data_IF_208196936629
#
_entry.id   IF_208196936629
#
_cell.length_a   1.000
_cell.length_b   1.000
_cell.length_c   1.000
_cell.angle_alpha   90.00
_cell.angle_beta   90.00
_cell.angle_gamma   90.00
#
_symmetry.space_group_name_H-M   'P 1'
#
loop_
_entity.id
_entity.type
_entity.pdbx_description
1 polymer ?
#
# COMPACT_ATOMS: atom_id res chain seq x y z
N UNK A 1 11.39 -5.21 -6.38
CA UNK A 1 10.12 -4.31 -5.24
C UNK A 1 10.01 -3.32 -5.10
N UNK A 2 8.72 -3.03 -5.61
CA UNK A 2 8.77 -1.42 -5.71
C UNK A 2 8.33 -0.74 -4.15
N UNK A 3 9.65 -0.18 -3.35
CA UNK A 3 9.27 0.87 -1.88
C UNK A 3 8.22 1.69 -2.12
N UNK A 4 6.80 1.05 -1.96
CA UNK A 4 5.67 2.08 -1.85
C UNK A 4 6.09 3.32 -0.95
N UNK A 5 5.90 4.79 -1.79
CA UNK A 5 6.11 5.58 -1.20
C UNK A 5 5.47 6.11 0.12
N UNK A 6 5.64 5.72 1.04
CA UNK A 6 5.33 6.22 2.68
C UNK A 6 4.30 6.78 3.03
N UNK A 7 3.03 6.16 2.60
CA UNK A 7 1.95 5.89 2.31
C UNK A 7 1.00 4.86 3.62
N UNK A 8 0.08 5.36 3.85
CA UNK A 8 -1.30 5.08 5.01
C UNK A 8 -2.30 4.66 3.84
N UNK A 9 -2.54 2.89 4.03
CA UNK A 9 -3.45 2.41 2.74
C UNK A 9 -4.63 2.26 3.60
N UNK A 10 -4.78 2.68 4.95
CA UNK A 10 -5.89 2.96 5.55
C UNK A 10 -6.82 4.17 5.74
N UNK A 11 -5.70 5.58 5.91
CA UNK A 11 -6.03 6.55 6.13
C UNK A 11 -6.04 7.51 5.18
N UNK A 12 -7.00 8.76 4.72
CA UNK A 12 -7.04 9.19 3.73
C UNK A 12 -6.02 10.14 3.89
N UNK A 13 -4.04 9.00 3.18
CA UNK A 13 -3.51 9.72 3.03
C UNK A 13 -2.88 11.06 2.28
N UNK A 14 -2.73 11.91 2.41
CA UNK A 14 -1.62 13.01 2.32
C UNK A 14 -1.04 12.63 1.36
N UNK A 15 -1.00 11.70 0.14
CA UNK A 15 -0.40 11.06 -0.48
C UNK A 15 1.32 11.68 -0.71
N UNK A 16 1.50 12.93 -0.61
CA UNK A 16 2.57 13.69 -0.83
C UNK A 16 2.74 13.98 0.75
N UNK A 17 4.17 13.28 1.50
CA UNK A 17 4.90 14.03 2.89
C UNK A 17 4.78 15.41 2.41
N UNK A 18 5.37 16.38 3.38
CA UNK A 18 5.22 17.77 3.35
C UNK A 18 5.29 18.51 1.83
N UNK A 19 5.96 17.61 0.81
CA UNK A 19 6.67 18.08 -0.55
C UNK A 19 5.36 16.97 -1.28
N UNK A 20 5.06 17.49 -2.43
CA UNK A 20 4.49 17.16 -3.63
C UNK A 20 5.60 17.42 -4.69
N UNK A 21 6.07 16.12 -4.69
CA UNK A 21 7.04 15.36 -5.98
C UNK A 21 6.12 15.31 -7.23
N UNK A 22 6.03 15.70 -8.12
CA UNK A 22 5.37 15.32 -9.50
C UNK A 22 5.61 14.41 -10.61
N UNK A 23 6.87 13.83 -10.14
CA UNK A 23 7.16 12.78 -10.52
C UNK A 23 7.05 11.91 -9.67
N UNK A 24 6.92 11.19 -8.85
CA UNK A 24 6.30 10.54 -7.84
C UNK A 24 5.14 10.38 -7.55
N UNK A 25 4.68 11.90 -7.77
CA UNK A 25 2.72 11.41 -8.32
C UNK A 25 2.49 10.82 -9.49
N UNK A 26 3.13 11.38 -10.33
CA UNK A 26 2.74 10.62 -11.81
C UNK A 26 3.30 8.96 -12.16
N UNK A 27 3.85 8.47 -11.36
CA UNK A 27 4.78 7.32 -10.54
C UNK A 27 3.40 6.55 -9.76
N UNK A 28 3.14 7.12 -9.16
CA UNK A 28 1.60 6.91 -8.41
C UNK A 28 0.40 6.30 -8.83
N UNK A 29 0.05 7.49 -9.62
CA UNK A 29 -0.57 7.39 -10.37
C UNK A 29 -1.05 6.27 -11.35
N UNK A 30 0.36 5.90 -12.11
CA UNK A 30 -0.13 4.63 -13.02
C UNK A 30 -0.27 3.78 -12.51
N UNK A 31 0.30 3.53 -10.85
CA UNK A 31 0.46 1.85 -10.41
C UNK A 31 -1.03 2.31 -10.06
N UNK A 32 -1.84 3.03 -9.63
CA UNK A 32 -3.00 2.96 -8.78
C UNK A 32 -3.85 2.85 -9.90
N UNK A 33 -4.10 3.37 -11.00
CA UNK A 33 -4.83 3.43 -12.24
C UNK A 33 -4.56 1.70 -12.67
N UNK A 34 -3.55 1.41 -12.47
CA UNK A 34 -3.80 -0.49 -12.98
C UNK A 34 -4.75 -1.01 -12.16
N UNK A 35 -5.51 -1.91 -12.73
CA UNK A 35 -7.16 -2.59 -12.36
C UNK A 35 -6.82 -3.18 -11.11
N UNK A 36 -5.69 -3.98 -11.25
CA UNK A 36 -5.32 -4.66 -9.35
C UNK A 36 -5.49 -3.53 -8.47
N UNK A 37 -5.09 -2.32 -8.68
CA UNK A 37 -4.46 -1.45 -7.35
C UNK A 37 -5.78 -0.49 -7.20
N UNK A 38 -6.36 -0.01 -8.36
CA UNK A 38 -7.41 0.89 -8.22
C UNK A 38 -8.32 0.41 -7.06
N UNK A 39 -8.61 -0.88 -6.50
CA UNK A 39 -9.56 -1.06 -5.96
C UNK A 39 -9.48 -0.42 -4.32
N UNK A 40 -8.06 -0.03 -4.11
CA UNK A 40 -7.57 0.39 -2.81
C UNK A 40 -7.98 1.84 -2.68
N UNK A 41 -8.00 2.60 -3.84
CA UNK A 41 -8.72 4.27 -4.69
C UNK A 41 -10.34 4.05 -3.77
N UNK A 42 -10.32 4.77 -2.93
CA UNK A 42 -12.03 4.81 -2.22
C UNK A 42 -12.83 3.79 -2.05
N UNK A 43 -12.11 2.70 -1.91
CA UNK A 43 -12.63 1.19 -0.77
C UNK A 43 -13.55 1.40 -0.26
N UNK A 44 -14.86 0.93 -0.05
CA UNK A 44 -15.69 1.03 1.05
C UNK A 44 -15.35 0.10 2.03
N UNK A 45 -14.95 -0.76 2.17
CA UNK A 45 -14.80 -1.72 3.10
C UNK A 45 -13.67 -2.53 3.03
N UNK A 46 -12.89 -2.82 4.05
CA UNK A 46 -11.65 -3.94 4.28
C UNK A 46 -11.82 -4.54 5.50
N UNK A 47 -11.39 -5.78 5.54
CA UNK A 47 -10.98 -6.78 6.83
C UNK A 47 -9.62 -7.19 6.49
N UNK A 48 -9.14 -7.26 7.75
CA UNK A 48 -7.76 -7.74 7.99
C UNK A 48 -8.09 -9.57 8.24
N UNK A 49 -7.55 -10.40 6.82
CA UNK A 49 -7.29 -11.67 6.72
C UNK A 49 -6.22 -12.64 8.30
N UNK A 50 -5.34 -11.44 8.20
CA UNK A 50 -4.28 -12.20 8.90
C UNK A 50 -2.98 -10.79 9.37
N UNK A 51 -2.71 -10.88 10.59
CA UNK A 51 -1.33 -10.52 10.66
C UNK A 51 -0.27 -11.05 11.39
N UNK A 52 1.03 -10.76 10.74
CA UNK A 52 2.13 -10.99 11.61
C UNK A 52 3.29 -9.83 11.75
N UNK A 53 3.35 -9.89 13.10
CA UNK A 53 4.61 -9.02 13.76
C UNK A 53 5.84 -9.82 12.98
N UNK A 54 6.84 -8.85 12.12
CA UNK A 54 8.12 -9.69 11.67
C UNK A 54 8.99 -8.76 12.56
N UNK A 55 8.97 -7.43 13.04
CA UNK A 55 9.65 -6.97 14.07
C UNK A 55 9.10 -6.30 15.12
N UNK A 56 9.30 -5.03 16.16
CA UNK A 56 9.01 -4.26 17.03
C UNK A 56 8.31 -3.69 16.45
N UNK A 57 9.12 -3.07 15.11
CA UNK A 57 8.75 -1.41 14.21
C UNK A 57 8.07 -2.30 13.05
N UNK A 58 7.89 -3.48 12.56
CA UNK A 58 7.61 -3.76 11.18
C UNK A 58 6.45 -5.38 11.64
N UNK A 59 5.59 -5.12 10.63
CA UNK A 59 4.34 -6.11 10.72
C UNK A 59 4.19 -6.42 9.28
N UNK A 60 3.17 -7.41 8.97
CA UNK A 60 2.70 -7.67 7.13
C UNK A 60 1.33 -7.65 8.14
N UNK A 61 0.04 -7.43 7.04
CA UNK A 61 -1.34 -7.61 7.03
C UNK A 61 -1.37 -8.39 5.74
N UNK A 62 -2.30 -9.29 5.84
CA UNK A 62 -3.01 -9.77 4.60
C UNK A 62 -4.39 -9.19 4.90
N UNK A 63 -4.86 -8.44 4.19
CA UNK A 63 -6.48 -7.60 3.74
C UNK A 63 -6.88 -7.61 2.31
N UNK A 64 -8.04 -8.23 2.93
CA UNK A 64 -9.07 -8.26 1.66
C UNK A 64 -9.96 -6.88 1.73
N UNK A 65 -10.25 -6.49 0.53
CA UNK A 65 -10.73 -5.17 0.08
C UNK A 65 -11.74 -5.13 -1.13
N UNK A 66 -12.60 -4.15 -0.26
CA UNK A 66 -13.66 -4.10 -1.49
C UNK A 66 -13.92 -2.71 -2.43
N UNK A 67 -13.63 -2.75 -3.19
CA UNK A 67 -13.57 -1.11 -3.87
C UNK A 67 -15.25 -0.93 -4.24
N UNK A 68 -14.77 0.55 -4.89
CA UNK A 68 -16.03 1.32 -5.13
C UNK A 68 -17.63 0.97 -5.84
N UNK A 69 -16.96 0.02 -7.05
CA UNK A 69 -17.22 -0.71 -8.16
C UNK A 69 -18.05 -1.70 -8.08
N UNK A 70 -19.24 -2.17 -8.08
CA UNK A 70 -19.54 -3.51 -8.28
C UNK A 70 -18.30 -4.85 -8.75
N UNK A 71 -18.56 -5.69 -8.06
CA UNK A 71 -17.37 -6.75 -7.69
C UNK A 71 -16.04 -6.78 -8.03
N UNK A 72 -15.14 -5.49 -7.94
CA UNK A 72 -14.35 -4.92 -7.61
C UNK A 72 -14.10 -5.03 -6.01
N UNK A 73 -13.30 -6.69 -6.33
CA UNK A 73 -12.46 -6.82 -4.46
C UNK A 73 -11.44 -7.53 -5.00
N UNK A 74 -10.47 -7.50 -3.78
CA UNK A 74 -8.75 -8.28 -4.07
C UNK A 74 -8.11 -7.98 -2.56
N UNK A 75 -7.50 -9.20 -2.59
CA UNK A 75 -6.72 -9.27 -1.17
C UNK A 75 -5.23 -8.97 -1.65
N UNK A 76 -4.30 -8.22 -0.74
CA UNK A 76 -3.10 -7.44 -0.76
C UNK A 76 -2.79 -8.32 0.93
N UNK A 77 -1.12 -8.19 0.53
CA UNK A 77 -0.15 -8.56 1.80
C UNK A 77 0.45 -6.96 1.76
N UNK A 78 0.07 -6.20 2.63
CA UNK A 78 0.82 -5.08 3.08
C UNK A 78 1.71 -5.29 4.22
N UNK A 79 3.06 -4.52 3.93
CA UNK A 79 4.54 -4.68 4.70
C UNK A 79 4.49 -3.28 5.38
N UNK A 80 4.14 -2.80 7.10
CA UNK A 80 3.88 -2.05 7.32
C UNK A 80 5.33 -1.80 8.17
N UNK A 81 5.56 -0.44 8.03
CA UNK A 81 7.20 -0.52 8.63
C UNK A 81 6.80 1.01 9.93
N UNK A 82 7.32 1.08 11.03
CA UNK A 82 6.72 2.50 11.95
C UNK A 82 8.23 3.21 11.67
N UNK A 83 8.66 4.76 11.61
CA UNK A 83 9.67 4.90 11.36
C UNK A 83 9.38 5.51 12.92
N UNK A 84 11.10 5.67 13.42
CA UNK A 84 11.74 5.98 14.34
C UNK A 84 12.86 7.22 14.20
N UNK A 85 12.80 8.23 14.87
CA UNK A 85 13.19 9.57 14.50
C UNK A 85 12.87 10.46 13.38
N UNK A 86 13.59 11.55 13.59
CA UNK A 86 13.17 12.70 12.69
C UNK A 86 11.20 12.97 12.84
N UNK A 87 10.62 13.54 11.90
CA UNK A 87 9.84 13.88 11.83
C UNK A 87 8.47 13.41 11.44
N UNK A 88 8.75 12.41 11.42
CA UNK A 88 8.06 11.37 11.22
C UNK A 88 7.94 9.74 12.23
N UNK A 89 8.73 10.32 13.24
CA UNK A 89 8.72 9.32 14.29
C UNK A 89 7.53 8.93 14.88
N UNK A 90 7.17 7.17 14.83
CA UNK A 90 5.73 6.82 15.31
C UNK A 90 4.78 6.64 14.19
N UNK A 91 4.75 7.13 13.20
CA UNK A 91 4.10 7.13 12.41
C UNK A 91 4.45 5.39 11.35
N UNK A 92 3.31 4.69 11.01
CA UNK A 92 3.46 3.54 10.40
C UNK A 92 3.13 3.35 8.87
N UNK A 93 3.88 3.16 8.29
CA UNK A 93 4.10 3.67 6.28
C UNK A 93 4.34 2.20 5.57
N UNK A 94 3.43 2.29 4.93
CA UNK A 94 3.31 0.90 3.85
C UNK A 94 5.09 0.94 3.29
N UNK A 95 5.79 -0.03 3.70
CA UNK A 95 6.95 -0.50 2.87
C UNK A 95 6.91 -1.17 1.78
N UNK A 96 5.82 -2.09 1.72
CA UNK A 96 5.38 -3.09 0.49
C UNK A 96 4.69 -3.98 0.24
N UNK A 97 3.47 -3.35 -0.86
CA UNK A 97 2.27 -4.45 -1.35
C UNK A 97 2.50 -4.64 -2.18
N UNK A 98 1.79 -5.87 -1.72
CA UNK A 98 1.91 -7.67 -2.90
C UNK A 98 0.38 -7.91 -3.13
N UNK A 99 -0.29 -8.13 -4.07
CA UNK A 99 -1.09 -8.68 -4.84
C UNK A 99 -1.15 -10.26 -4.59
N UNK A 100 -1.90 -10.70 -4.21
CA UNK A 100 -2.16 -12.04 -3.83
C UNK A 100 -2.41 -13.22 -4.71
N UNK A 101 -2.65 -12.49 -6.27
CA UNK A 101 -2.97 -13.35 -7.39
C UNK A 101 -1.60 -12.79 -7.69
N UNK A 102 -0.30 -12.02 -7.84
CA UNK A 102 0.75 -11.99 -8.15
C UNK A 102 1.39 -12.88 -7.52
N UNK A 103 1.45 -13.95 -7.78
CA UNK A 103 2.42 -15.19 -7.83
C UNK A 103 3.63 -14.56 -9.16
N UNK A 104 4.54 -14.04 -7.97
CA UNK A 104 5.59 -13.55 -8.65
C UNK A 104 6.39 -13.91 -10.14
N UNK A 105 5.78 -13.86 -11.44
CA UNK A 105 6.68 -14.15 -12.77
C UNK A 105 7.32 -12.50 -13.01
N UNK A 106 8.87 -12.86 -12.59
CA UNK A 106 9.61 -12.24 -13.02
C UNK A 106 9.69 -11.05 -13.52
N UNK A 107 10.32 -10.00 -12.25
CA UNK A 107 10.95 -8.67 -13.27
C UNK A 107 10.48 -7.90 -14.14
N UNK A 108 9.36 -6.86 -13.32
CA UNK A 108 10.15 -5.50 -13.96
C UNK A 108 10.86 -4.59 -13.88
N UNK A 109 11.69 -4.96 -14.61
CA UNK A 109 13.06 -3.60 -14.71
C UNK A 109 12.38 -2.83 -15.78
N UNK A 110 12.20 -1.28 -15.58
CA UNK A 110 12.55 -0.16 -16.19
C UNK A 110 13.43 0.66 -15.80
#
# INVERSE_FOLDING_TARGET
MYRFAGFDPFERSTYFGPFFDLGQFERFRRIFHHSTYRVLLGHKERKILSSLSVEENRFKQRVWIRGSRPEEEETFQFTMVQRVGGSWDGYWLTESLLHDGDTFAGGLAY
#
